data_IF_113815500842
#
_entry.id   IF_113815500842
#
_cell.length_a   1.000
_cell.length_b   1.000
_cell.length_c   1.000
_cell.angle_alpha   90.00
_cell.angle_beta   90.00
_cell.angle_gamma   90.00
#
_symmetry.space_group_name_H-M   'P 1'
#
loop_
_entity.id
_entity.type
_entity.pdbx_description
1 polymer ?
#
# COMPACT_ATOMS: atom_id res chain seq x y z
N UNK A 1 7.10 10.49 11.87
CA UNK A 1 8.10 11.59 11.79
C UNK A 1 9.21 10.69 11.10
N UNK A 2 9.87 9.63 10.97
CA UNK A 2 10.93 8.90 10.68
C UNK A 2 10.71 8.50 9.32
N UNK A 3 9.72 8.19 8.48
CA UNK A 3 9.55 7.86 7.09
C UNK A 3 9.61 9.60 6.62
N UNK A 4 9.09 11.05 6.78
CA UNK A 4 9.18 12.25 6.66
C UNK A 4 10.53 12.56 6.34
N UNK A 5 11.43 11.97 7.56
CA UNK A 5 12.87 12.56 7.14
C UNK A 5 13.45 12.05 6.14
N UNK A 6 13.60 10.46 6.23
CA UNK A 6 13.77 9.66 5.14
C UNK A 6 13.46 9.60 3.71
N UNK A 7 12.39 10.45 3.51
CA UNK A 7 11.77 10.76 2.19
C UNK A 7 12.77 12.11 1.97
N UNK A 8 12.79 12.86 2.82
CA UNK A 8 13.40 14.56 2.70
C UNK A 8 14.98 14.06 2.20
N UNK A 9 15.33 13.20 3.01
CA UNK A 9 16.98 13.05 3.16
C UNK A 9 17.34 12.54 1.17
N UNK A 10 16.21 11.12 0.95
CA UNK A 10 16.19 10.85 -0.71
C UNK A 10 16.78 11.61 -1.19
N UNK A 11 14.97 12.80 -1.31
CA UNK A 11 15.33 13.98 -2.17
C UNK A 11 16.34 14.58 -1.86
N UNK A 12 16.85 15.24 -0.78
CA UNK A 12 18.26 15.57 -1.04
C UNK A 12 19.14 15.01 -1.71
N UNK A 13 19.33 13.46 -1.19
CA UNK A 13 20.39 13.06 -2.23
C UNK A 13 20.76 13.06 -3.80
N UNK A 14 19.28 12.89 -3.96
CA UNK A 14 18.99 13.10 -5.20
C UNK A 14 19.23 14.19 -6.32
N UNK A 15 18.48 15.22 -5.41
CA UNK A 15 19.10 16.28 -5.94
C UNK A 15 20.58 17.19 -6.23
N UNK A 16 21.28 16.49 -5.19
CA UNK A 16 22.84 16.71 -4.69
C UNK A 16 23.48 15.90 -5.68
N UNK A 17 23.14 14.78 -5.89
CA UNK A 17 23.77 13.84 -7.31
C UNK A 17 23.48 14.11 -8.73
N UNK A 18 22.44 14.95 -9.09
CA UNK A 18 21.96 15.24 -9.86
C UNK A 18 21.54 14.07 -10.70
N UNK A 19 20.80 12.88 -10.07
CA UNK A 19 20.19 11.94 -11.00
C UNK A 19 19.17 12.28 -12.23
N UNK A 20 18.54 13.46 -11.78
CA UNK A 20 18.15 13.97 -12.97
C UNK A 20 17.79 14.95 -13.40
N UNK A 21 19.24 15.07 -14.30
CA UNK A 21 19.40 16.51 -15.41
C UNK A 21 18.56 17.54 -15.09
N UNK A 22 18.73 18.56 -15.21
CA UNK A 22 17.94 19.62 -15.31
C UNK A 22 16.49 20.00 -14.59
N UNK A 23 16.35 19.22 -13.90
CA UNK A 23 15.54 19.00 -12.80
C UNK A 23 15.24 19.02 -11.57
N UNK A 24 14.61 19.48 -10.38
CA UNK A 24 14.33 19.45 -8.69
C UNK A 24 13.44 19.17 -8.09
N UNK A 25 13.52 17.78 -7.42
CA UNK A 25 12.59 17.15 -7.23
C UNK A 25 12.09 17.99 -5.85
N UNK A 26 10.53 18.65 -5.64
CA UNK A 26 10.35 18.79 -4.15
C UNK A 26 9.22 18.33 -4.10
N UNK A 27 9.56 17.73 -2.32
CA UNK A 27 8.33 17.04 -1.51
C UNK A 27 7.47 17.79 -1.17
N UNK A 28 6.40 17.77 -1.23
CA UNK A 28 4.92 18.44 -1.23
C UNK A 28 4.51 17.42 0.12
N UNK A 29 4.09 17.52 1.75
CA UNK A 29 3.77 16.65 2.52
C UNK A 29 3.16 17.60 2.94
N UNK A 30 2.05 16.58 3.81
CA UNK A 30 0.44 16.93 4.73
C UNK A 30 0.12 15.49 6.00
N UNK A 31 -0.13 15.94 6.84
CA UNK A 31 -0.56 14.73 7.70
C UNK A 31 -1.88 14.16 7.41
N UNK A 32 -1.93 13.07 7.49
CA UNK A 32 -3.27 12.69 6.74
C UNK A 32 -4.03 12.06 8.15
N UNK A 33 -3.42 11.86 9.23
CA UNK A 33 -3.99 11.78 10.71
C UNK A 33 -4.51 10.13 10.69
N UNK A 34 -3.70 9.20 9.53
CA UNK A 34 -4.84 8.15 9.33
C UNK A 34 -5.88 8.53 9.08
N UNK A 35 -6.66 9.28 8.68
CA UNK A 35 -8.19 9.69 8.46
C UNK A 35 -8.41 9.54 7.05
N UNK A 36 -9.35 9.02 5.87
CA UNK A 36 -9.62 8.98 4.45
C UNK A 36 -10.22 10.48 4.52
N UNK A 37 -10.69 11.17 5.70
CA UNK A 37 -11.35 12.86 5.39
C UNK A 37 -10.10 13.79 5.00
N UNK A 38 -9.36 13.78 6.45
CA UNK A 38 -8.31 14.37 6.60
C UNK A 38 -6.89 14.44 5.41
N UNK A 39 -6.84 12.98 4.47
CA UNK A 39 -5.80 12.47 3.68
C UNK A 39 -6.71 13.08 2.12
N UNK A 40 -8.24 13.19 2.29
CA UNK A 40 -8.79 13.37 1.11
C UNK A 40 -8.11 14.90 0.89
N UNK A 41 -9.13 15.60 2.35
CA UNK A 41 -8.35 17.24 2.35
C UNK A 41 -6.87 17.44 1.95
N UNK A 42 -5.80 17.01 2.49
CA UNK A 42 -4.54 17.18 2.12
C UNK A 42 -4.41 16.83 0.24
N UNK A 43 -4.85 15.75 0.18
CA UNK A 43 -4.60 15.43 -1.14
C UNK A 43 -5.40 16.70 -2.57
N UNK A 44 -6.23 17.09 -1.94
CA UNK A 44 -7.23 17.97 -2.71
C UNK A 44 -6.48 19.91 -2.67
N UNK A 45 -5.83 19.86 -1.69
CA UNK A 45 -4.86 21.38 -0.97
C UNK A 45 -3.95 20.85 -1.79
N UNK A 46 -3.42 19.80 -2.62
CA UNK A 46 -1.86 19.38 -3.12
C UNK A 46 -2.31 20.27 -4.87
N UNK A 47 -3.38 19.70 -5.33
CA UNK A 47 -3.86 19.87 -6.37
C UNK A 47 -4.08 20.91 -7.10
N UNK A 48 -4.59 21.78 -6.15
CA UNK A 48 -5.56 22.80 -6.29
C UNK A 48 -5.21 24.00 -5.50
N UNK A 49 -4.45 23.95 -4.43
CA UNK A 49 -3.66 25.48 -3.74
C UNK A 49 -2.36 25.47 -3.99
N UNK A 50 -1.55 24.69 -3.96
CA UNK A 50 -0.11 24.61 -3.72
C UNK A 50 0.60 23.50 -5.18
N UNK A 51 -0.88 23.41 -6.16
CA UNK A 51 -0.44 23.49 -8.06
C UNK A 51 0.57 23.95 -8.61
N UNK A 52 -0.36 25.52 -8.00
CA UNK A 52 0.22 26.69 -8.69
C UNK A 52 1.98 27.07 -8.84
N UNK A 53 2.92 26.32 -7.67
CA UNK A 53 4.21 26.43 -8.47
C UNK A 53 4.85 25.43 -8.71
N UNK A 54 4.26 24.51 -8.89
CA UNK A 54 4.52 22.83 -9.78
C UNK A 54 3.85 22.02 -9.57
N UNK A 55 4.01 21.87 -11.09
CA UNK A 55 3.39 20.50 -11.28
C UNK A 55 3.56 19.20 -10.82
N UNK A 56 2.58 18.24 -10.25
CA UNK A 56 2.07 17.30 -8.85
C UNK A 56 2.68 16.40 -10.44
N UNK A 57 3.21 15.35 -10.41
CA UNK A 57 3.94 14.38 -11.03
C UNK A 57 3.11 12.38 -10.60
N UNK A 58 3.47 12.84 -8.75
CA UNK A 58 2.97 11.51 -8.32
C UNK A 58 2.68 11.96 -6.76
N UNK A 59 1.81 11.09 -6.63
CA UNK A 59 1.41 10.77 -4.91
C UNK A 59 2.15 9.68 -4.25
N UNK A 60 3.07 9.86 -3.19
CA UNK A 60 3.47 9.24 -2.45
C UNK A 60 2.82 8.87 -1.08
N UNK A 61 2.47 7.85 -0.58
CA UNK A 61 1.52 7.68 0.49
C UNK A 61 0.38 6.82 0.14
N UNK A 62 -0.76 7.07 0.94
CA UNK A 62 -0.41 6.95 2.64
C UNK A 62 0.26 5.74 3.20
N UNK A 63 0.64 5.55 4.69
CA UNK A 63 0.62 4.29 5.31
C UNK A 63 0.05 3.75 5.43
N UNK A 64 -1.37 4.05 6.21
CA UNK A 64 -2.75 3.72 6.32
C UNK A 64 -3.71 3.16 5.14
N UNK A 65 -3.72 1.98 5.47
CA UNK A 65 -4.89 1.17 4.23
C UNK A 65 -5.83 2.00 3.95
N UNK A 66 -6.49 2.37 4.99
CA UNK A 66 -7.93 2.83 4.80
C UNK A 66 -7.71 4.51 3.55
N UNK A 67 -6.47 5.18 4.48
CA UNK A 67 -6.49 6.53 3.35
C UNK A 67 -6.06 6.40 1.77
N UNK A 68 -5.26 5.31 1.93
CA UNK A 68 -4.44 4.65 0.65
C UNK A 68 -5.46 4.21 -0.25
N UNK A 69 -6.40 3.68 0.72
CA UNK A 69 -7.46 3.32 -0.16
C UNK A 69 -8.51 4.39 -1.00
N UNK A 70 -9.30 4.97 -0.08
CA UNK A 70 -9.68 6.31 -0.60
C UNK A 70 -8.91 7.19 -2.00
N UNK A 71 -7.46 7.39 -1.23
CA UNK A 71 -6.88 8.06 -2.51
C UNK A 71 -6.39 7.29 -3.94
N UNK A 72 -6.55 6.03 -3.79
CA UNK A 72 -6.50 5.04 -5.02
C UNK A 72 -7.60 5.30 -5.97
N UNK A 73 -8.35 5.36 -5.08
CA UNK A 73 -9.71 5.27 -6.10
C UNK A 73 -10.07 6.71 -7.00
N UNK A 74 -9.46 7.91 -6.38
CA UNK A 74 -9.64 9.35 -6.86
C UNK A 74 -8.34 9.73 -7.44
N UNK A 75 -7.16 9.45 -7.46
CA UNK A 75 -6.10 9.55 -8.26
C UNK A 75 -5.77 9.23 -9.55
N UNK A 76 -6.59 8.44 -9.82
CA UNK A 76 -6.77 8.09 -11.42
C UNK A 76 -7.36 9.48 -12.32
N UNK A 77 -8.15 10.08 -11.84
CA UNK A 77 -9.00 11.10 -12.50
C UNK A 77 -7.95 12.32 -12.57
N UNK A 78 -6.98 12.52 -11.68
CA UNK A 78 -5.88 13.28 -12.75
C UNK A 78 -5.00 12.67 -13.22
N UNK A 79 -4.84 11.76 -13.67
CA UNK A 79 -3.88 10.77 -14.57
C UNK A 79 -2.41 11.18 -13.62
N UNK A 80 -3.11 10.91 -12.19
CA UNK A 80 -1.60 10.49 -11.52
C UNK A 80 -1.62 9.36 -11.09
N UNK A 81 0.05 8.56 -10.37
CA UNK A 81 0.13 7.49 -9.71
C UNK A 81 0.17 7.90 -8.50
N UNK A 82 -0.10 6.51 -7.76
CA UNK A 82 -0.03 6.56 -6.22
C UNK A 82 0.91 5.26 -5.53
N UNK A 83 1.71 5.81 -4.80
CA UNK A 83 2.74 5.05 -4.40
C UNK A 83 2.72 4.70 -3.01
N UNK A 84 2.13 3.65 -2.40
CA UNK A 84 1.87 3.90 -0.82
C UNK A 84 3.73 2.79 -0.65
N UNK A 85 4.22 2.95 1.03
CA UNK A 85 4.93 2.50 1.21
C UNK A 85 4.61 1.51 2.37
N UNK A 86 3.49 1.44 2.93
CA UNK A 86 3.16 0.43 4.23
C UNK A 86 1.73 -0.22 3.86
N UNK A 87 0.78 -0.02 2.66
CA UNK A 87 -0.11 -0.70 3.14
C UNK A 87 -0.63 -2.00 2.21
N UNK A 88 -0.82 -2.17 3.40
CA UNK A 88 -0.29 -3.77 2.82
C UNK A 88 -1.83 -5.11 2.69
N UNK A 89 -3.03 -4.35 3.09
CA UNK A 89 -3.98 -4.77 2.48
C UNK A 89 -4.03 -5.37 0.84
N UNK A 90 -4.89 -7.12 1.61
CA UNK A 90 -4.92 -7.70 -0.20
C UNK A 90 -5.69 -6.41 -1.09
N UNK A 91 -6.80 -6.09 -0.52
CA UNK A 91 -7.94 -5.60 -1.54
C UNK A 91 -7.20 -4.49 -2.22
N UNK A 92 -6.18 -3.91 -2.23
CA UNK A 92 -5.52 -2.71 -2.89
C UNK A 92 -4.72 -3.66 -4.26
N UNK A 93 -4.72 -4.48 -4.37
CA UNK A 93 -4.49 -5.89 -5.58
C UNK A 93 -5.39 -5.36 -6.80
N UNK A 94 -6.56 -5.39 -6.43
CA UNK A 94 -7.87 -4.85 -7.46
C UNK A 94 -7.81 -3.46 -8.36
N UNK A 95 -7.09 -4.55 -9.70
CA UNK A 95 -6.68 -3.01 -11.01
C UNK A 95 -7.50 -2.95 -11.16
N UNK A 96 -8.18 -3.48 -11.44
CA UNK A 96 -9.71 -2.98 -12.05
C UNK A 96 -10.33 -1.35 -11.39
N UNK A 97 -9.92 -1.69 -10.20
CA UNK A 97 -10.80 -0.84 -8.88
C UNK A 97 -9.23 0.45 -8.84
N UNK A 98 -8.41 0.22 -8.54
CA UNK A 98 -6.73 0.70 -7.88
C UNK A 98 -6.44 0.95 -9.41
N UNK A 99 -6.16 1.37 -10.52
CA UNK A 99 -5.81 1.33 -11.83
C UNK A 99 -4.44 2.39 -11.67
N UNK A 100 -3.84 3.26 -10.84
CA UNK A 100 -2.96 3.82 -11.01
C UNK A 100 -2.30 3.44 -9.76
N UNK A 101 -2.27 2.53 -8.73
CA UNK A 101 -1.84 2.53 -7.70
C UNK A 101 -0.70 1.27 -7.85
N UNK A 102 0.45 1.58 -6.97
CA UNK A 102 1.48 0.79 -6.71
C UNK A 102 2.06 1.21 -5.01
N UNK A 103 2.48 -0.14 -4.64
CA UNK A 103 3.04 -0.18 -3.11
C UNK A 103 4.09 -1.03 -3.09
N UNK A 104 5.45 -0.41 -2.14
CA UNK A 104 6.56 -1.08 -1.98
C UNK A 104 6.32 -2.20 -1.09
N UNK A 105 5.82 -1.96 -0.18
CA UNK A 105 5.25 -2.71 0.93
C UNK A 105 4.49 -4.19 0.26
N UNK A 106 5.21 -5.62 0.72
CA UNK A 106 4.39 -6.79 0.56
C UNK A 106 3.04 -6.70 0.82
N UNK A 107 2.07 -7.15 -0.03
CA UNK A 107 0.78 -7.51 0.54
C UNK A 107 0.77 -9.00 1.49
N UNK A 108 -0.35 -8.59 2.22
CA UNK A 108 -0.81 -9.70 3.26
C UNK A 108 -0.55 -10.77 2.65
N UNK A 109 -1.32 -11.24 1.30
CA UNK A 109 -1.52 -12.45 1.01
C UNK A 109 -0.15 -12.37 0.04
N UNK A 110 1.24 -12.04 -0.18
CA UNK A 110 1.89 -12.46 -0.13
C UNK A 110 3.16 -13.90 0.14
N UNK A 111 2.68 -13.67 1.46
CA UNK A 111 3.24 -14.34 2.53
C UNK A 111 2.51 -15.79 2.63
N UNK A 112 1.51 -16.26 1.80
CA UNK A 112 0.68 -17.17 1.92
C UNK A 112 1.77 -18.36 1.62
N UNK A 113 2.39 -18.18 0.27
CA UNK A 113 3.37 -19.61 0.15
C UNK A 113 4.73 -19.65 0.90
N UNK A 114 4.80 -18.89 1.93
CA UNK A 114 5.99 -18.92 3.18
C UNK A 114 5.03 -19.70 3.85
N UNK A 115 3.81 -19.49 4.56
CA UNK A 115 3.25 -20.26 4.85
C UNK A 115 2.98 -21.89 5.08
N UNK A 116 2.69 -21.56 3.45
CA UNK A 116 2.11 -23.33 3.44
C UNK A 116 3.23 -24.22 3.08
N UNK A 117 5.10 -23.49 2.68
CA UNK A 117 5.95 -24.10 3.24
C UNK A 117 6.26 -24.87 4.41
N UNK A 118 6.03 -23.89 5.52
CA UNK A 118 6.04 -23.89 6.69
C UNK A 118 5.43 -25.35 7.07
N UNK A 119 3.75 -25.13 6.84
CA UNK A 119 3.30 -26.37 7.00
C UNK A 119 3.52 -27.66 6.36
N UNK A 120 4.24 -27.58 5.17
CA UNK A 120 4.82 -29.01 4.17
C UNK A 120 5.93 -28.97 4.93
N UNK A 121 6.90 -28.40 5.39
CA UNK A 121 7.82 -28.88 5.75
C UNK A 121 7.94 -30.00 7.23
N UNK A 122 6.74 -29.40 7.83
CA UNK A 122 6.69 -30.22 8.97
C UNK A 122 5.48 -30.91 9.14
N UNK A 123 5.24 -31.56 8.08
CA UNK A 123 4.28 -32.39 7.75
C UNK A 123 2.97 -32.39 8.30
N UNK A 124 2.59 -31.49 8.04
CA UNK A 124 1.61 -30.97 8.60
C UNK A 124 0.26 -30.88 7.66
N UNK A 125 -1.05 -31.95 7.85
CA UNK A 125 -2.29 -32.49 7.07
C UNK A 125 -3.31 -31.45 7.74
N UNK A 126 -3.82 -30.64 8.74
CA UNK A 126 -4.57 -30.11 9.29
C UNK A 126 -4.31 -28.81 10.50
N UNK A 127 -4.35 -27.77 9.87
CA UNK A 127 -3.99 -26.52 10.86
C UNK A 127 -5.48 -26.03 11.16
N UNK A 128 -5.58 -25.04 11.85
CA UNK A 128 -6.55 -24.11 12.43
C UNK A 128 -6.10 -22.83 12.28
N UNK A 129 -7.28 -21.49 11.72
CA UNK A 129 -6.32 -20.42 11.65
C UNK A 129 -7.30 -19.74 12.54
N UNK A 130 -7.32 -18.64 13.19
CA UNK A 130 -8.07 -17.55 14.06
C UNK A 130 -7.41 -16.08 13.72
N UNK A 131 -8.32 -15.88 12.87
CA UNK A 131 -7.67 -13.98 12.50
C UNK A 131 -9.03 -12.99 13.55
N UNK A 132 -9.17 -11.89 13.48
CA UNK A 132 -10.11 -10.88 13.62
C UNK A 132 -10.68 -10.10 12.79
N UNK A 133 -12.45 -10.12 12.78
CA UNK A 133 -13.00 -9.89 12.02
C UNK A 133 -12.85 -8.96 11.33
N UNK A 134 -11.68 -8.39 10.67
CA UNK A 134 -11.24 -7.24 10.11
C UNK A 134 -11.40 -6.99 8.21
N UNK A 135 -11.50 -6.65 7.41
CA UNK A 135 -11.46 -6.82 6.37
C UNK A 135 -10.33 -7.44 5.39
N UNK A 136 -9.30 -6.23 5.76
CA UNK A 136 -7.84 -6.99 5.44
C UNK A 136 -7.37 -8.22 5.91
N UNK A 137 -7.79 -8.79 6.98
CA UNK A 137 -7.55 -10.38 7.28
C UNK A 137 -8.88 -11.26 6.97
N UNK A 138 -10.04 -11.05 6.89
CA UNK A 138 -10.65 -11.98 6.31
C UNK A 138 -10.35 -11.99 4.52
N UNK A 139 -9.82 -11.15 3.76
CA UNK A 139 -9.30 -11.43 2.71
C UNK A 139 -7.87 -11.99 2.30
N UNK A 140 -7.20 -11.89 3.31
CA UNK A 140 -5.99 -12.53 3.45
C UNK A 140 -6.40 -14.34 4.00
N UNK A 141 -7.16 -14.20 4.89
CA UNK A 141 -7.97 -15.60 4.96
C UNK A 141 -8.27 -16.27 4.13
N UNK A 142 -9.23 -15.65 3.01
CA UNK A 142 -9.76 -16.17 1.95
C UNK A 142 -8.19 -16.64 0.96
N UNK A 143 -7.64 -15.80 0.88
CA UNK A 143 -6.45 -16.25 0.07
C UNK A 143 -5.76 -17.52 0.69
N UNK A 144 -5.32 -17.47 1.66
CA UNK A 144 -4.98 -18.67 2.58
C UNK A 144 -6.31 -19.86 2.31
N UNK A 145 -7.55 -19.81 2.44
CA UNK A 145 -8.03 -21.05 2.46
C UNK A 145 -7.74 -21.77 1.07
N UNK A 146 -7.59 -20.71 -0.08
CA UNK A 146 -7.67 -21.16 -1.67
C UNK A 146 -6.55 -21.76 -1.60
N UNK A 147 -5.34 -21.33 -1.13
CA UNK A 147 -4.12 -21.40 -1.46
C UNK A 147 -4.05 -23.37 -0.94
N UNK A 148 -4.25 -23.26 -0.09
CA UNK A 148 -4.02 -24.16 1.34
C UNK A 148 -4.79 -25.94 0.71
N UNK A 149 -6.12 -25.11 0.32
CA UNK A 149 -7.19 -26.10 -0.48
C UNK A 149 -6.53 -27.35 -1.55
N UNK A 150 -5.71 -25.85 -1.80
CA UNK A 150 -5.43 -26.47 -3.85
C UNK A 150 -3.83 -27.36 -3.41
N UNK A 151 -3.39 -27.60 -2.74
CA UNK A 151 -2.13 -28.02 -1.88
C UNK A 151 -2.42 -29.17 -0.92
N UNK A 152 -3.53 -29.40 -0.86
CA UNK A 152 -3.75 -31.00 0.24
C UNK A 152 -3.95 -30.41 1.42
N UNK A 153 -3.84 -29.43 2.15
CA UNK A 153 -4.12 -28.88 3.51
C UNK A 153 -5.50 -28.81 4.30
N UNK A 154 -5.57 -29.28 5.23
CA UNK A 154 -7.19 -28.98 5.56
C UNK A 154 -6.82 -27.95 6.31
N UNK A 155 -7.93 -27.14 6.57
CA UNK A 155 -8.08 -25.77 7.34
C UNK A 155 -9.46 -25.89 8.22
N UNK A 156 -9.14 -26.21 9.56
CA UNK A 156 -9.99 -26.85 10.68
C UNK A 156 -10.99 -25.43 11.32
N UNK A 157 -12.15 -25.17 11.13
CA UNK A 157 -12.92 -23.74 11.60
C UNK A 157 -12.95 -24.11 13.02
N UNK A 158 -12.14 -23.84 14.17
CA UNK A 158 -12.87 -23.72 15.58
C UNK A 158 -14.18 -23.22 15.89
#
# INVERSE_FOLDING_TARGET
>A
YSELDAALLAISHINQKDVIPGYKLKLLYNDSKCDPGFGTDAFFDFIYRKSNESSLVMVMGSACTEVTKTIAEIVPYWNLILISYAATSPALSEREKYRTFFRLALGDSALNPARRMLIKHFMWDKVAALYEDHESLSLAFNGINKDFSAHDIVIKST
#
